data_IF_053859203333
#
_entry.id   IF_053859203333
#
_cell.length_a   1.000
_cell.length_b   1.000
_cell.length_c   1.000
_cell.angle_alpha   90.00
_cell.angle_beta   90.00
_cell.angle_gamma   90.00
#
_symmetry.space_group_name_H-M   'P 1'
#
loop_
_entity.id
_entity.type
_entity.pdbx_description
1 polymer ?
#
# COMPACT_ATOMS: atom_id res chain seq x y z
N UNK A 1 6.84 13.84 0.24
CA UNK A 1 5.78 13.78 -0.17
C UNK A 1 6.40 13.00 -1.49
N UNK A 2 5.98 11.75 -1.48
CA UNK A 2 6.40 10.32 -3.00
C UNK A 2 5.61 11.27 -3.75
N UNK A 3 6.32 10.80 -5.16
CA UNK A 3 5.59 10.79 -6.60
C UNK A 3 4.85 9.17 -6.23
N UNK A 4 3.58 9.82 -7.72
CA UNK A 4 2.84 8.08 -8.34
C UNK A 4 4.06 7.78 -9.27
N UNK A 5 4.36 6.17 -9.15
CA UNK A 5 5.04 5.82 -9.81
C UNK A 5 4.92 5.83 -11.11
N UNK A 6 3.65 5.82 -11.21
CA UNK A 6 3.17 5.20 -12.82
C UNK A 6 2.97 6.82 -13.81
N UNK A 7 2.67 8.12 -13.19
CA UNK A 7 2.38 9.03 -13.54
C UNK A 7 3.33 10.43 -13.10
N UNK A 8 4.01 10.13 -12.31
CA UNK A 8 5.00 11.34 -11.29
C UNK A 8 4.49 12.20 -10.87
N UNK A 9 2.64 11.85 -10.59
CA UNK A 9 1.43 12.84 -9.50
C UNK A 9 1.95 12.66 -8.43
N UNK A 10 1.74 13.96 -7.02
CA UNK A 10 2.13 14.02 -5.93
C UNK A 10 0.32 13.53 -5.67
N UNK A 11 -0.34 13.48 -6.43
CA UNK A 11 -1.85 13.25 -5.70
C UNK A 11 -1.78 12.00 -5.77
N UNK A 12 -2.34 11.13 -4.53
CA UNK A 12 -3.17 10.21 -3.88
C UNK A 12 -4.39 10.15 -4.56
N UNK A 13 -5.46 8.66 -5.13
CA UNK A 13 -6.54 8.46 -5.35
C UNK A 13 -6.31 7.74 -6.49
N UNK A 14 -7.91 8.17 -7.56
CA UNK A 14 -8.25 7.37 -8.56
C UNK A 14 -7.94 8.75 -9.57
N UNK A 15 -8.18 8.06 -10.54
CA UNK A 15 -7.73 8.96 -12.22
C UNK A 15 -6.28 8.72 -12.46
N UNK A 16 -5.61 8.04 -11.65
CA UNK A 16 -3.85 7.87 -12.53
C UNK A 16 -3.80 7.14 -14.05
N UNK A 17 -3.80 7.61 -14.75
CA UNK A 17 -4.08 7.07 -16.67
C UNK A 17 -3.43 6.20 -17.17
N UNK A 18 -1.85 6.06 -16.17
CA UNK A 18 -0.84 5.21 -16.41
C UNK A 18 -0.67 3.90 -15.32
N UNK A 19 -1.63 3.89 -14.18
CA UNK A 19 -1.60 2.97 -13.57
C UNK A 19 -2.56 1.69 -14.00
N UNK A 20 -2.41 0.46 -13.91
CA UNK A 20 -2.95 -0.96 -14.18
C UNK A 20 -5.15 -0.63 -13.56
N UNK A 21 -4.78 -0.16 -12.15
CA UNK A 21 -5.89 -0.11 -11.37
C UNK A 21 -6.26 1.46 -11.40
N UNK A 22 -5.95 2.07 -12.17
CA UNK A 22 -6.19 3.72 -12.33
C UNK A 22 -6.16 4.38 -11.15
N UNK A 23 -5.16 3.76 -10.40
CA UNK A 23 -4.69 4.55 -9.35
C UNK A 23 -3.62 4.95 -8.85
N UNK A 24 -3.47 6.24 -8.27
CA UNK A 24 -1.79 6.79 -7.66
C UNK A 24 -1.54 5.41 -6.85
N UNK A 25 0.22 5.18 -7.23
CA UNK A 25 0.47 4.39 -5.95
C UNK A 25 1.71 4.95 -5.73
N UNK A 26 2.57 4.86 -4.69
CA UNK A 26 3.63 5.75 -4.42
C UNK A 26 4.34 4.47 -3.21
N UNK A 27 5.73 4.84 -3.73
CA UNK A 27 5.99 3.08 -3.21
C UNK A 27 7.60 3.36 -2.51
N UNK A 28 7.84 4.85 -2.19
CA UNK A 28 8.64 5.47 -1.50
C UNK A 28 9.21 5.40 -0.03
N UNK A 29 8.00 5.06 0.34
CA UNK A 29 7.26 5.07 1.77
C UNK A 29 6.97 3.86 2.90
N UNK A 30 8.01 2.66 3.12
CA UNK A 30 7.26 2.00 3.87
C UNK A 30 6.41 1.77 5.08
N UNK A 31 6.65 3.13 5.90
CA UNK A 31 5.83 3.84 6.92
C UNK A 31 4.53 4.23 6.62
N UNK A 32 4.37 4.27 4.63
CA UNK A 32 2.47 4.72 4.38
C UNK A 32 2.06 4.06 3.39
N UNK A 33 0.85 4.14 3.31
CA UNK A 33 -0.03 3.24 2.45
C UNK A 33 0.41 3.81 0.91
N UNK A 34 0.33 2.88 0.07
CA UNK A 34 1.12 3.59 -1.31
C UNK A 34 -0.21 3.56 -2.02
N UNK A 35 -1.48 3.96 -1.48
CA UNK A 35 -2.90 4.35 -2.38
C UNK A 35 -3.51 5.92 -1.71
N UNK A 36 -2.81 5.97 -0.58
CA UNK A 36 -3.67 7.00 0.44
C UNK A 36 -2.82 8.06 1.14
N UNK A 37 -1.37 7.54 1.52
CA UNK A 37 -0.49 8.36 2.40
C UNK A 37 -0.69 7.79 4.12
N UNK A 38 -2.10 6.94 4.44
CA UNK A 38 -1.88 7.10 5.53
C UNK A 38 -0.74 5.88 6.64
N UNK A 39 -0.47 6.37 7.28
CA UNK A 39 0.76 5.68 8.13
C UNK A 39 -0.19 4.39 8.48
N UNK A 40 -1.98 4.23 8.37
CA UNK A 40 -2.89 3.24 9.49
C UNK A 40 -2.61 1.58 8.26
N UNK A 41 -2.46 0.75 8.76
CA UNK A 41 -2.77 -0.53 8.25
C UNK A 41 -4.25 -0.92 8.83
N UNK A 42 -4.68 -1.75 7.44
CA UNK A 42 -5.33 -2.90 7.85
C UNK A 42 -6.68 -2.31 6.94
N UNK A 43 -8.08 -2.73 7.00
CA UNK A 43 -9.17 -2.21 6.22
C UNK A 43 -9.32 -0.30 6.83
N UNK A 44 -10.44 -0.15 5.44
CA UNK A 44 -10.90 1.23 4.84
C UNK A 44 -9.79 2.08 4.42
N UNK A 45 -9.16 1.45 3.42
CA UNK A 45 -8.11 2.75 2.28
C UNK A 45 -9.21 3.17 1.38
N UNK A 46 -9.53 4.30 1.38
CA UNK A 46 -10.29 4.87 0.22
C UNK A 46 -9.74 4.76 -1.24
N UNK A 47 -8.74 4.56 -1.51
CA UNK A 47 -7.85 4.75 -2.90
C UNK A 47 -7.47 3.42 -3.13
N UNK A 48 -7.54 2.28 -2.27
CA UNK A 48 -6.94 0.81 -2.19
C UNK A 48 -8.01 0.46 -3.32
N UNK A 49 -7.52 -0.62 -4.34
CA UNK A 49 -8.30 -1.53 -5.21
C UNK A 49 -9.15 -2.86 -4.04
N UNK A 50 -8.45 -3.29 -3.09
CA UNK A 50 -8.83 -4.32 -2.32
C UNK A 50 -10.00 -3.50 -0.98
N UNK A 51 -9.79 -1.96 -1.29
CA UNK A 51 -10.06 -1.59 0.18
C UNK A 51 -9.20 -1.66 1.71
N UNK A 52 -7.98 -2.36 1.61
CA UNK A 52 -7.22 -2.47 2.04
C UNK A 52 -5.74 -1.47 2.15
N UNK A 53 -5.72 -0.62 3.22
CA UNK A 53 -4.23 -0.34 3.26
C UNK A 53 -2.87 -1.02 3.10
N UNK A 54 -1.93 -1.23 1.88
CA UNK A 54 -0.45 -1.68 1.49
C UNK A 54 0.16 -0.34 1.71
N UNK A 55 1.87 -0.64 2.36
CA UNK A 55 2.36 -0.10 2.55
C UNK A 55 3.65 -0.04 1.63
N UNK A 56 5.01 0.79 1.54
CA UNK A 56 5.63 0.28 0.78
C UNK A 56 6.51 -0.85 1.66
N UNK A 57 7.33 -2.00 0.89
CA UNK A 57 8.32 -2.70 1.23
C UNK A 57 9.25 -2.20 1.60
N UNK A 58 9.83 -2.40 3.04
CA UNK A 58 11.21 -2.17 3.41
C UNK A 58 11.97 -3.10 4.32
N UNK A 59 11.69 -4.41 3.73
CA UNK A 59 12.09 -5.84 4.12
C UNK A 59 12.34 -5.90 5.35
N UNK A 60 11.73 -5.33 6.34
CA UNK A 60 11.75 -5.81 7.94
C UNK A 60 10.13 -5.82 7.94
N UNK A 61 9.33 -5.19 7.39
CA UNK A 61 8.09 -5.13 8.42
C UNK A 61 6.75 -5.35 6.53
N UNK A 62 6.10 -6.22 7.04
CA UNK A 62 4.71 -6.31 6.92
C UNK A 62 3.94 -5.63 5.92
N UNK A 63 3.65 -4.73 4.42
CA UNK A 63 2.84 -4.41 4.01
C UNK A 63 1.41 -4.58 4.00
N UNK A 64 0.95 -5.13 5.07
CA UNK A 64 -0.03 -5.53 5.10
C UNK A 64 -0.54 -4.88 6.92
N UNK A 65 0.23 -5.14 7.28
CA UNK A 65 0.13 -5.07 8.86
C UNK A 65 1.26 -4.53 9.87
N UNK A 66 1.99 -4.19 9.07
CA UNK A 66 3.36 -3.57 9.80
C UNK A 66 3.91 -4.29 10.54
N UNK A 67 4.03 -5.45 10.69
CA UNK A 67 4.58 -6.98 11.83
C UNK A 67 5.50 -7.73 10.57
N UNK A 68 6.63 -7.70 11.55
CA UNK A 68 8.28 -8.34 11.02
C UNK A 68 8.01 -9.73 10.84
N UNK A 69 7.00 -10.40 11.18
CA UNK A 69 6.96 -11.70 11.09
C UNK A 69 6.82 -12.07 9.07
N UNK A 70 7.03 -13.48 9.21
CA UNK A 70 6.66 -13.89 8.04
C UNK A 70 5.61 -15.03 8.11
N UNK A 71 5.78 -15.48 6.91
CA UNK A 71 4.79 -16.83 6.44
C UNK A 71 2.95 -16.44 6.94
N UNK A 72 2.67 -17.44 7.21
CA UNK A 72 1.03 -17.19 7.26
C UNK A 72 0.20 -16.21 8.63
N UNK A 73 -0.67 -16.12 8.62
CA UNK A 73 -1.39 -15.36 9.98
C UNK A 73 -1.98 -13.68 9.26
N UNK A 74 -1.14 -13.29 8.50
CA UNK A 74 -1.61 -11.72 8.51
C UNK A 74 -3.46 -11.78 8.38
N UNK A 75 -3.73 -10.30 9.21
CA UNK A 75 -5.22 -10.48 8.98
C UNK A 75 -5.39 -9.85 8.08
N UNK A 76 -4.41 -8.67 7.94
CA UNK A 76 -5.00 -7.56 6.68
C UNK A 76 -4.61 -8.27 4.97
N UNK A 77 -4.14 -8.88 4.99
CA UNK A 77 -3.46 -9.46 3.99
C UNK A 77 -4.46 -10.46 3.15
N UNK A 78 -4.67 -10.53 1.80
CA UNK A 78 -5.87 -11.14 1.22
C UNK A 78 -5.46 -12.61 0.97
N UNK A 79 -4.02 -13.10 1.10
CA UNK A 79 -3.78 -14.23 0.98
C UNK A 79 -3.90 -14.97 2.42
N UNK A 80 -4.06 -13.80 3.38
CA UNK A 80 -3.43 -13.94 4.82
C UNK A 80 -2.16 -14.55 5.41
N UNK A 81 -1.14 -13.93 4.50
CA UNK A 81 0.23 -14.48 4.47
C UNK A 81 1.02 -12.71 4.62
N UNK A 82 2.03 -12.78 5.43
CA UNK A 82 2.59 -11.15 5.59
C UNK A 82 3.98 -11.70 4.12
N UNK A 83 3.21 -10.57 3.90
CA UNK A 83 4.02 -9.95 2.62
C UNK A 83 5.11 -8.66 2.78
N UNK A 84 6.22 -8.69 2.47
CA UNK A 84 7.30 -7.78 2.56
C UNK A 84 7.50 -7.47 1.15
#
# INVERSE_FOLDING_TARGET
>A
MSNCRYCGSLSFGANCPFSPNQKHEHHQDGSRCVYCGSSSYGHSCPHSPDGKHRHGSDDEHCVWCGSGSVGSGCPHAPGRRHER
#
